data_IF_239791544027
#
_entry.id   IF_239791544027
#
_cell.length_a   1.000
_cell.length_b   1.000
_cell.length_c   1.000
_cell.angle_alpha   90.00
_cell.angle_beta   90.00
_cell.angle_gamma   90.00
#
_symmetry.space_group_name_H-M   'P 1'
#
loop_
_entity.id
_entity.type
_entity.pdbx_description
1 polymer ?
#
# COMPACT_ATOMS: atom_id res chain seq x y z
N UNK A 1 -3.04 -7.53 6.28
CA UNK A 1 -4.37 -6.45 6.07
C UNK A 1 -3.41 -4.97 5.45
N UNK A 2 -2.74 -4.51 5.82
CA UNK A 2 -1.94 -3.34 5.25
C UNK A 2 -1.70 -3.39 3.43
N UNK A 3 -0.71 -4.35 2.86
CA UNK A 3 -0.96 -4.65 2.10
C UNK A 3 -2.08 -4.17 1.00
N UNK A 4 -3.52 -5.07 1.35
CA UNK A 4 -4.75 -5.04 0.73
C UNK A 4 -5.18 -3.25 0.64
N UNK A 5 -5.08 -2.99 1.70
CA UNK A 5 -5.68 -1.36 2.20
C UNK A 5 -4.48 -0.62 0.95
N UNK A 6 -3.42 -0.90 1.30
CA UNK A 6 -2.43 0.09 0.13
C UNK A 6 -2.79 0.25 -0.76
N UNK A 7 -3.10 -1.27 -1.32
CA UNK A 7 -3.35 -1.43 -3.32
C UNK A 7 -4.64 -1.20 -3.34
N UNK A 8 -5.85 -1.22 -2.49
CA UNK A 8 -7.15 -0.11 -2.45
C UNK A 8 -6.60 0.72 -2.94
N UNK A 9 -6.41 1.72 -1.56
CA UNK A 9 -6.24 3.02 -1.82
C UNK A 9 -5.13 3.25 -3.14
N UNK A 10 -4.02 2.69 -3.43
CA UNK A 10 -4.16 2.88 -5.45
C UNK A 10 -4.91 3.30 -6.45
N UNK A 11 -5.80 2.25 -6.20
CA UNK A 11 -6.92 1.89 -7.11
C UNK A 11 -7.84 3.01 -7.10
N UNK A 12 -7.98 3.62 -6.18
CA UNK A 12 -9.20 4.77 -5.74
C UNK A 12 -8.57 6.09 -6.20
N UNK A 13 -7.01 6.25 -6.42
CA UNK A 13 -6.65 7.63 -7.16
C UNK A 13 -5.77 6.98 -8.28
N UNK A 14 -6.74 5.96 -9.09
CA UNK A 14 -5.92 5.26 -10.93
C UNK A 14 -4.68 5.29 -10.43
N UNK A 15 -4.00 4.94 -9.32
CA UNK A 15 -2.00 4.66 -9.39
C UNK A 15 -2.12 3.14 -9.77
N UNK A 16 -0.97 3.02 -10.20
CA UNK A 16 -0.48 1.56 -10.44
C UNK A 16 0.39 1.20 -8.89
N UNK A 17 0.00 0.33 -8.47
CA UNK A 17 0.51 0.06 -7.30
C UNK A 17 0.89 -1.53 -6.96
N UNK A 18 2.12 -1.23 -6.14
CA UNK A 18 2.66 -2.74 -5.88
C UNK A 18 3.04 -2.95 -4.38
N UNK A 19 2.82 -3.82 -3.11
CA UNK A 19 3.26 -4.30 -1.98
C UNK A 19 3.47 -5.65 -1.72
N UNK A 20 4.40 -5.30 -0.82
CA UNK A 20 5.00 -7.11 -0.67
C UNK A 20 5.50 -6.93 1.48
N UNK A 21 5.23 -7.82 1.98
CA UNK A 21 5.50 -8.38 3.20
C UNK A 21 7.37 -8.16 3.06
N UNK A 22 8.12 -7.48 4.15
CA UNK A 22 9.52 -8.21 3.81
C UNK A 22 9.92 -9.40 4.65
N UNK A 23 10.48 -9.92 4.09
CA UNK A 23 10.58 -11.43 4.47
C UNK A 23 11.57 -11.64 5.59
N UNK A 24 12.13 -10.54 6.25
CA UNK A 24 13.06 -10.86 7.66
C UNK A 24 12.56 -9.92 8.49
N UNK A 25 11.32 -9.02 8.12
CA UNK A 25 10.71 -8.57 9.21
C UNK A 25 9.76 -8.04 9.05
N UNK A 26 8.36 -9.02 9.53
CA UNK A 26 7.15 -8.99 9.51
C UNK A 26 6.39 -7.75 9.49
N UNK A 27 6.74 -6.42 9.89
CA UNK A 27 5.94 -5.24 10.51
C UNK A 27 6.39 -4.05 9.45
N UNK A 28 7.57 -4.71 8.27
CA UNK A 28 7.62 -4.29 7.45
C UNK A 28 7.27 -4.34 5.88
N UNK A 29 6.69 -2.75 5.28
CA UNK A 29 6.31 -3.50 3.94
C UNK A 29 6.79 -2.58 2.81
N UNK A 30 7.17 -3.30 1.66
CA UNK A 30 7.94 -2.57 0.63
C UNK A 30 6.87 -2.21 -0.48
N UNK A 31 6.51 -0.82 -0.93
CA UNK A 31 5.43 0.01 -1.96
C UNK A 31 6.24 0.27 -2.43
N UNK A 32 5.45 0.53 -3.71
CA UNK A 32 5.41 1.32 -5.30
C UNK A 32 4.61 1.62 -5.54
N UNK A 33 4.99 2.79 -5.89
CA UNK A 33 3.57 3.79 -6.88
C UNK A 33 3.90 4.21 -8.19
N UNK A 34 2.77 4.27 -8.84
CA UNK A 34 3.61 5.25 -10.21
C UNK A 34 2.24 5.70 -11.25
N UNK A 35 2.16 6.79 -11.49
CA UNK A 35 1.35 7.43 -11.53
C UNK A 35 1.29 9.37 -11.66
N UNK A 36 0.07 9.62 -11.64
CA UNK A 36 -0.12 11.40 -10.77
C UNK A 36 0.35 11.36 -9.97
N UNK A 37 1.45 12.54 -10.07
CA UNK A 37 2.49 12.84 -9.26
C UNK A 37 1.64 13.15 -7.76
N UNK A 38 0.26 14.43 -7.73
CA UNK A 38 -0.24 15.01 -6.72
C UNK A 38 -0.83 13.94 -6.36
N UNK A 39 -1.81 12.62 -6.75
CA UNK A 39 -2.03 11.88 -6.34
C UNK A 39 -1.09 10.81 -5.48
N UNK A 40 0.22 10.64 -5.75
CA UNK A 40 1.58 9.84 -4.95
C UNK A 40 1.84 10.43 -3.84
N UNK A 41 1.56 11.93 -3.97
CA UNK A 41 1.89 13.00 -2.85
C UNK A 41 0.63 12.93 -1.56
N UNK A 42 -0.06 12.87 -2.30
CA UNK A 42 -1.83 12.91 -1.63
C UNK A 42 -1.67 11.36 -0.69
N UNK A 43 -1.41 10.42 -1.30
CA UNK A 43 -1.08 9.09 -0.49
C UNK A 43 0.29 8.68 0.31
N UNK A 44 1.12 9.38 0.26
CA UNK A 44 2.12 9.74 0.75
C UNK A 44 1.80 10.47 2.46
N UNK A 45 1.28 11.33 2.34
CA UNK A 45 0.73 12.24 3.39
C UNK A 45 0.07 11.60 3.97
N UNK A 46 -0.72 11.05 3.63
CA UNK A 46 -1.66 9.95 4.48
C UNK A 46 -1.14 9.43 5.30
N UNK A 47 -0.59 8.50 4.52
CA UNK A 47 0.43 7.07 5.17
C UNK A 47 1.11 8.26 6.35
N UNK A 48 1.99 8.93 6.17
CA UNK A 48 2.67 10.17 6.77
C UNK A 48 1.88 10.51 8.24
N UNK A 49 0.52 10.43 8.07
CA UNK A 49 -0.37 11.05 9.05
C UNK A 49 -0.46 10.25 10.60
N UNK A 50 -0.22 8.43 10.58
CA UNK A 50 0.11 7.84 11.67
C UNK A 50 -1.15 7.27 11.62
N UNK A 51 -2.15 7.48 11.59
CA UNK A 51 -3.83 7.25 11.63
C UNK A 51 -3.66 5.75 10.98
N UNK A 52 -4.93 5.07 12.01
CA UNK A 52 -5.44 3.86 11.28
C UNK A 52 -5.74 4.18 9.65
N UNK A 53 -4.87 3.44 8.70
CA UNK A 53 -5.46 3.22 7.18
C UNK A 53 -6.42 2.16 7.37
N UNK A 54 -7.16 1.34 7.34
CA UNK A 54 -8.18 -0.09 8.03
C UNK A 54 -8.83 0.56 9.28
N UNK A 55 -9.83 -0.58 9.36
CA UNK A 55 -10.52 -0.71 10.71
C UNK A 55 -9.91 -1.42 11.40
N UNK A 56 -9.20 -2.44 11.57
CA UNK A 56 -7.93 -3.18 11.87
C UNK A 56 -6.61 -2.33 12.35
N UNK A 57 -6.93 -0.97 12.38
CA UNK A 57 -6.02 -0.86 13.16
C UNK A 57 -4.78 -0.92 12.83
N UNK A 58 -4.44 -1.11 11.40
CA UNK A 58 -3.03 -1.25 10.66
C UNK A 58 -2.75 0.46 10.38
N UNK A 59 -1.39 0.80 10.69
CA UNK A 59 -0.49 2.17 10.85
C UNK A 59 0.64 2.33 10.34
N UNK A 60 1.13 3.21 10.08
CA UNK A 60 2.61 3.68 9.58
C UNK A 60 2.92 4.32 10.67
N UNK A 61 4.03 3.58 10.94
CA UNK A 61 4.99 4.28 12.16
C UNK A 61 5.89 4.87 11.65
N UNK A 62 6.92 4.91 10.72
CA UNK A 62 8.16 4.98 9.84
C UNK A 62 7.16 5.00 8.40
N UNK A 63 8.17 5.69 7.60
CA UNK A 63 8.35 5.64 5.96
C UNK A 63 9.21 6.20 5.65
N UNK A 64 10.51 5.61 4.65
CA UNK A 64 11.33 5.34 4.37
C UNK A 64 10.99 5.57 2.71
N UNK A 65 11.38 6.40 1.99
CA UNK A 65 11.81 6.35 0.58
C UNK A 65 12.89 5.72 -0.07
N UNK A 66 13.03 5.14 -0.85
CA UNK A 66 13.87 4.13 -1.22
C UNK A 66 14.72 5.18 -2.54
N UNK A 67 16.37 4.98 -2.65
CA UNK A 67 16.71 5.84 -3.88
C UNK A 67 16.11 4.71 -5.12
N UNK A 68 15.58 3.92 -4.81
CA UNK A 68 15.49 3.20 -6.31
C UNK A 68 13.92 2.77 -6.54
N UNK A 69 13.25 2.62 -7.61
CA UNK A 69 11.70 1.82 -7.70
C UNK A 69 11.99 0.59 -7.76
N UNK A 70 10.83 -0.48 -6.68
CA UNK A 70 10.88 -1.93 -7.17
C UNK A 70 10.06 -2.27 -7.95
N UNK A 71 10.01 -2.92 -8.83
CA UNK A 71 9.49 -2.78 -10.44
C UNK A 71 7.52 -3.53 -9.63
N UNK A 72 6.52 -3.44 -10.51
CA UNK A 72 5.49 -3.87 -9.74
C UNK A 72 5.27 -5.36 -9.96
N UNK A 73 6.00 -5.55 -10.91
CA UNK A 73 6.13 -7.14 -10.84
C UNK A 73 6.68 -8.06 -10.33
N UNK A 74 7.47 -7.53 -9.24
CA UNK A 74 8.25 -7.99 -8.23
C UNK A 74 7.63 -7.77 -6.70
N UNK A 75 6.48 -7.52 -6.61
CA UNK A 75 5.46 -7.24 -5.84
C UNK A 75 4.57 -8.60 -5.40
N UNK A 76 3.95 -8.94 -4.43
CA UNK A 76 3.35 -9.92 -4.11
C UNK A 76 2.17 -9.34 -4.37
N UNK A 77 1.55 -8.78 -4.02
CA UNK A 77 0.27 -8.03 -4.60
C UNK A 77 0.57 -6.69 -5.37
N UNK A 78 -0.48 -6.20 -5.85
CA UNK A 78 -0.54 -5.53 -7.13
C UNK A 78 -1.79 -4.89 -7.29
N UNK A 79 -2.28 -3.42 -7.74
CA UNK A 79 -3.56 -3.09 -8.59
C UNK A 79 -4.27 -4.03 -9.47
N UNK A 80 -3.33 -5.32 -9.86
CA UNK A 80 -3.46 -6.01 -11.24
C UNK A 80 -4.12 -7.32 -10.76
N UNK A 81 -3.65 -7.60 -9.56
CA UNK A 81 -3.58 -9.46 -8.53
C UNK A 81 -4.73 -9.12 -7.79
N UNK A 82 -4.88 -7.77 -6.98
CA UNK A 82 -5.17 -7.71 -5.56
C UNK A 82 -7.16 -8.93 -5.75
N UNK A 83 -7.38 -8.28 -6.90
CA UNK A 83 -8.94 -8.89 -6.59
C UNK A 83 -9.22 -10.16 -6.89
N UNK A 84 -7.41 -11.21 -7.24
CA UNK A 84 -7.32 -12.51 -7.11
C UNK A 84 -7.61 -13.60 -5.88
N UNK A 85 -6.84 -12.52 -4.91
CA UNK A 85 -6.67 -13.05 -3.40
C UNK A 85 -8.24 -12.99 -2.65
N UNK A 86 -8.34 -14.04 -2.35
CA UNK A 86 -9.45 -14.24 -1.28
C UNK A 86 -8.72 -13.21 0.25
N UNK A 87 -9.27 -12.08 0.59
CA UNK A 87 -9.31 -10.93 1.39
C UNK A 87 -10.85 -11.82 2.68
N UNK A 88 -10.05 -10.75 3.81
CA UNK A 88 -10.85 -10.91 4.91
C UNK A 88 -12.40 -10.08 4.54
N UNK A 89 -13.92 -10.06 4.43
CA UNK A 89 -14.27 -9.09 3.81
C UNK A 89 -14.64 -8.17 4.80
N UNK A 90 -14.58 -8.63 5.86
CA UNK A 90 -15.00 -7.29 7.33
C UNK A 90 -14.11 -6.44 7.61
N UNK A 91 -13.62 -5.59 6.50
CA UNK A 91 -12.67 -4.67 6.36
C UNK A 91 -13.04 -3.30 6.11
N UNK A 92 -12.85 -2.17 6.52
CA UNK A 92 -13.40 -0.49 6.04
C UNK A 92 -12.17 -0.24 5.76
N UNK A 93 -11.52 0.74 5.04
CA UNK A 93 -10.54 0.84 4.15
C UNK A 93 -10.22 2.42 4.43
N UNK A 94 -9.50 3.54 4.62
CA UNK A 94 -9.22 4.73 5.33
C UNK A 94 -8.43 5.01 4.11
N UNK A 95 -7.46 4.62 3.29
CA UNK A 95 -6.40 5.12 2.60
C UNK A 95 -6.82 6.12 1.27
#
# INVERSE_FOLDING_TARGET
MFRQTFIRGAQQRELAGGASNDAKDPNRVHCSLAGNAAAIDEMIEKLQAGKPVNSWQARVEALHVYGHYIELSEHQVTTDNVNRFRWSPDVEFYL
#
